data_IF_371560011510
#
_entry.id   IF_371560011510
#
_cell.length_a   1.000
_cell.length_b   1.000
_cell.length_c   1.000
_cell.angle_alpha   90.00
_cell.angle_beta   90.00
_cell.angle_gamma   90.00
#
_symmetry.space_group_name_H-M   'P 1'
#
loop_
_entity.id
_entity.type
_entity.pdbx_description
1 polymer ?
#
# COMPACT_ATOMS: atom_id res chain seq x y z
N UNK A 1 -10.26 23.23 -45.16
CA UNK A 1 -11.09 23.13 -44.24
C UNK A 1 -10.66 22.51 -42.99
N UNK A 2 -9.82 22.96 -41.79
CA UNK A 2 -9.23 22.83 -40.78
C UNK A 2 -10.20 21.13 -40.04
N UNK A 3 -9.48 20.20 -39.75
CA UNK A 3 -10.15 19.33 -38.66
C UNK A 3 -10.10 19.66 -37.38
N UNK A 4 -10.93 20.40 -36.87
CA UNK A 4 -11.25 20.67 -35.15
C UNK A 4 -10.49 19.19 -34.40
N UNK A 5 -9.05 19.97 -34.14
CA UNK A 5 -8.14 19.48 -32.92
C UNK A 5 -9.44 18.88 -31.86
N UNK A 6 -9.95 17.81 -31.29
CA UNK A 6 -10.75 16.96 -30.42
C UNK A 6 -10.04 17.50 -29.36
N UNK A 7 -9.95 18.23 -28.37
CA UNK A 7 -9.71 18.53 -26.80
C UNK A 7 -9.68 17.25 -26.47
N UNK A 8 -8.89 16.23 -25.86
CA UNK A 8 -9.09 15.26 -25.59
C UNK A 8 -9.11 15.83 -24.13
N UNK A 9 -10.17 15.46 -23.78
CA UNK A 9 -11.07 15.61 -22.08
C UNK A 9 -10.39 14.72 -21.23
N UNK A 10 -9.54 15.63 -20.57
CA UNK A 10 -8.73 14.69 -20.01
C UNK A 10 -9.57 13.34 -19.13
N UNK A 11 -9.25 11.96 -19.62
CA UNK A 11 -10.04 10.87 -18.65
C UNK A 11 -9.46 10.78 -17.67
N UNK A 12 -10.94 11.04 -16.79
CA UNK A 12 -10.31 10.81 -15.30
C UNK A 12 -10.05 9.29 -15.01
N UNK A 13 -8.63 9.43 -14.55
CA UNK A 13 -8.21 8.27 -14.88
C UNK A 13 -7.24 7.66 -12.98
N UNK A 14 -8.60 7.64 -12.11
CA UNK A 14 -7.52 6.79 -10.63
C UNK A 14 -6.74 5.76 -10.42
N UNK A 15 -5.51 5.67 -9.81
CA UNK A 15 -5.08 4.74 -9.47
C UNK A 15 -4.74 4.68 -8.05
N UNK A 16 -4.41 3.91 -7.70
CA UNK A 16 -3.82 3.00 -6.71
C UNK A 16 -2.66 2.80 -6.77
N UNK A 17 -1.87 3.21 -5.49
CA UNK A 17 -0.45 2.77 -5.74
C UNK A 17 -0.10 2.56 -4.41
N UNK A 18 0.26 1.19 -4.83
CA UNK A 18 0.97 0.29 -3.18
C UNK A 18 2.58 0.34 -3.06
N UNK A 19 2.74 1.22 -2.18
CA UNK A 19 4.82 1.17 -1.29
C UNK A 19 4.75 0.19 -0.78
N UNK A 20 5.52 -1.18 -1.13
CA UNK A 20 5.53 -2.20 -0.88
C UNK A 20 7.18 -2.46 -0.32
N UNK A 21 7.46 -2.60 1.05
CA UNK A 21 8.47 -3.34 1.46
C UNK A 21 8.78 -4.89 1.19
N UNK A 22 9.85 -5.30 0.87
CA UNK A 22 9.74 -6.59 0.15
C UNK A 22 11.66 -7.03 0.22
N UNK A 23 12.02 -8.26 0.25
CA UNK A 23 13.67 -8.49 0.47
C UNK A 23 14.65 -8.03 -0.48
N UNK A 24 14.04 -7.29 -1.59
CA UNK A 24 15.00 -6.52 -1.87
C UNK A 24 15.12 -5.28 -1.88
N UNK A 25 14.17 -4.76 -1.20
CA UNK A 25 13.99 -3.12 -0.39
C UNK A 25 14.80 -3.33 1.06
N UNK A 26 14.45 -3.16 2.06
CA UNK A 26 14.80 -3.56 3.34
C UNK A 26 13.85 -4.96 4.97
N UNK A 27 13.18 -6.14 3.69
CA UNK A 27 12.45 -6.61 4.98
C UNK A 27 12.42 -7.84 4.21
N UNK A 28 13.75 -8.40 4.74
CA UNK A 28 14.03 -9.98 4.01
C UNK A 28 13.53 -10.91 4.15
N UNK A 29 12.77 -11.33 5.41
CA UNK A 29 11.53 -12.29 4.94
C UNK A 29 10.38 -12.12 4.53
N UNK A 30 10.21 -11.10 3.56
CA UNK A 30 9.12 -10.33 2.65
C UNK A 30 9.57 -11.46 1.37
N UNK A 31 9.07 -12.75 1.22
CA UNK A 31 9.40 -13.61 0.08
C UNK A 31 8.03 -12.74 -1.13
N UNK A 32 7.99 -13.23 -2.52
CA UNK A 32 6.88 -13.10 -3.04
C UNK A 32 5.74 -13.28 -2.75
N UNK A 33 5.76 -14.27 -1.80
CA UNK A 33 3.97 -15.03 -1.47
C UNK A 33 3.44 -14.36 -0.20
N UNK A 34 4.22 -13.59 0.51
CA UNK A 34 3.89 -12.91 1.69
C UNK A 34 3.59 -11.44 1.07
N UNK A 35 4.43 -11.07 -0.10
CA UNK A 35 4.23 -9.45 -0.64
C UNK A 35 2.84 -9.81 -1.30
N UNK A 36 2.30 -10.65 -2.07
CA UNK A 36 0.74 -10.80 -2.33
C UNK A 36 -0.08 -10.76 -1.08
N UNK A 37 -0.13 -11.15 -0.07
CA UNK A 37 -0.68 -11.05 1.08
C UNK A 37 -0.82 -9.67 1.48
N UNK A 38 0.49 -9.24 1.46
CA UNK A 38 0.19 -7.48 2.10
C UNK A 38 0.14 -6.79 1.72
N UNK A 39 0.10 -6.80 -0.11
CA UNK A 39 -0.72 -5.98 -1.45
C UNK A 39 -2.32 -5.71 -1.10
N UNK A 40 -2.24 -7.32 -1.03
CA UNK A 40 -4.03 -7.55 -0.62
C UNK A 40 -4.72 -6.95 0.78
N UNK A 41 -3.70 -7.01 1.64
CA UNK A 41 -3.81 -6.14 3.44
C UNK A 41 -3.81 -4.79 2.71
N UNK A 42 -3.25 -4.28 1.99
CA UNK A 42 -3.15 -2.30 1.72
C UNK A 42 -3.90 -2.30 0.63
N UNK A 43 -5.03 -3.15 -0.05
CA UNK A 43 -6.10 -2.77 -0.76
C UNK A 43 -7.51 -2.66 -0.03
N UNK A 44 -7.25 -4.07 0.79
CA UNK A 44 -8.46 -4.06 1.29
C UNK A 44 -8.41 -2.61 2.64
N UNK A 45 -7.25 -2.09 2.81
CA UNK A 45 -7.12 -1.20 4.21
C UNK A 45 -7.60 0.31 3.20
N UNK A 46 -7.10 0.32 1.84
CA UNK A 46 -7.86 1.41 1.10
C UNK A 46 -9.16 1.06 1.13
N UNK A 47 -9.76 0.51 0.99
CA UNK A 47 -11.12 0.37 0.33
C UNK A 47 -12.09 0.48 1.97
N UNK A 48 -11.67 -0.34 2.84
CA UNK A 48 -12.24 0.16 4.15
C UNK A 48 -12.10 1.90 4.36
N UNK A 49 -11.00 2.46 4.49
CA UNK A 49 -10.84 3.65 4.66
C UNK A 49 -11.63 4.68 3.74
N UNK A 50 -11.91 4.88 2.64
CA UNK A 50 -13.01 5.16 1.65
C UNK A 50 -14.55 4.68 1.66
N UNK A 51 -14.87 3.85 2.70
CA UNK A 51 -15.71 3.40 2.97
C UNK A 51 -16.54 4.00 4.34
N UNK A 52 -15.17 3.66 5.35
CA UNK A 52 -15.84 4.23 6.77
C UNK A 52 -15.61 5.42 6.76
N UNK A 53 -14.82 6.45 5.89
CA UNK A 53 -14.82 8.40 6.29
C UNK A 53 -16.56 8.55 5.57
N UNK A 54 -17.79 7.71 5.53
CA UNK A 54 -19.10 8.31 5.26
C UNK A 54 -19.45 9.23 6.35
N UNK A 55 -19.03 9.60 7.17
CA UNK A 55 -19.51 10.64 7.57
C UNK A 55 -18.68 12.28 8.04
N UNK A 56 -17.71 12.15 7.24
CA UNK A 56 -17.22 13.32 7.26
C UNK A 56 -17.24 14.21 6.11
N UNK A 57 -17.61 15.97 6.40
CA UNK A 57 -18.24 16.88 5.24
C UNK A 57 -17.55 17.38 4.62
N UNK A 58 -16.04 17.21 4.77
CA UNK A 58 -14.59 17.95 3.92
C UNK A 58 -15.05 17.71 2.35
N UNK A 59 -15.32 18.51 1.36
CA UNK A 59 -15.39 18.74 0.11
C UNK A 59 -13.77 17.36 -0.38
N UNK A 60 -13.06 17.36 0.04
CA UNK A 60 -12.03 17.17 -0.20
C UNK A 60 -12.14 15.11 -0.09
N UNK A 61 -12.92 14.80 0.86
CA UNK A 61 -12.61 13.64 0.53
C UNK A 61 -14.21 13.20 -0.03
N UNK A 62 -15.50 14.07 -0.26
CA UNK A 62 -16.15 13.48 -1.34
C UNK A 62 -15.40 13.39 -1.99
N UNK A 63 -14.89 14.47 -3.13
CA UNK A 63 -14.41 13.64 -4.42
C UNK A 63 -13.49 12.08 -4.37
N UNK A 64 -12.68 12.10 -3.32
CA UNK A 64 -11.77 11.01 -3.19
C UNK A 64 -13.23 9.92 -3.12
N UNK A 65 -14.17 10.20 -2.30
CA UNK A 65 -15.05 8.73 -2.32
C UNK A 65 -15.73 8.81 -3.94
N UNK A 66 -15.67 9.74 -4.92
CA UNK A 66 -16.56 10.02 -6.64
C UNK A 66 -15.23 9.10 -7.23
N UNK A 67 -13.91 9.52 -6.88
CA UNK A 67 -12.84 8.92 -7.80
C UNK A 67 -12.74 7.35 -6.89
N UNK A 68 -12.63 6.89 -5.97
CA UNK A 68 -13.00 5.93 -5.57
C UNK A 68 -13.97 4.91 -6.16
N UNK A 69 -15.20 4.58 -6.41
CA UNK A 69 -16.34 4.52 -7.29
C UNK A 69 -16.06 4.54 -8.51
N UNK A 70 -15.26 5.74 -9.20
CA UNK A 70 -14.79 5.37 -10.93
C UNK A 70 -13.96 5.05 -10.64
N UNK A 71 -13.12 4.54 -9.91
CA UNK A 71 -12.01 3.22 -9.64
C UNK A 71 -12.27 2.01 -9.27
N UNK A 72 -13.05 1.62 -8.92
CA UNK A 72 -14.12 0.36 -9.14
C UNK A 72 -15.05 -0.12 -10.08
N UNK A 73 -15.03 1.32 -10.74
CA UNK A 73 -16.28 1.02 -12.17
C UNK A 73 -15.08 0.65 -13.58
N UNK A 74 -13.69 0.41 -13.17
CA UNK A 74 -12.59 0.51 -14.44
C UNK A 74 -12.82 -0.89 -14.58
N UNK A 75 -13.26 -1.76 -13.96
CA UNK A 75 -13.76 -2.81 -14.42
C UNK A 75 -15.28 -3.55 -14.09
N UNK A 76 -15.85 -4.74 -14.05
CA UNK A 76 -16.80 -5.08 -14.40
C UNK A 76 -17.03 -6.13 -12.61
N UNK A 77 -15.41 -5.85 -12.30
CA UNK A 77 -15.02 -7.39 -11.32
C UNK A 77 -14.84 -6.09 -9.83
N UNK A 78 -15.17 -4.72 -10.03
CA UNK A 78 -15.41 -4.02 -8.58
C UNK A 78 -13.55 -3.28 -8.46
N UNK A 79 -12.61 -3.63 -8.99
CA UNK A 79 -11.49 -3.03 -8.88
C UNK A 79 -11.00 -1.95 -10.27
N UNK A 80 -9.56 -1.01 -10.12
CA UNK A 80 -9.49 -0.43 -10.74
C UNK A 80 -8.06 -0.44 -10.91
N UNK A 81 -7.37 0.21 -11.60
CA UNK A 81 -5.56 0.13 -11.96
C UNK A 81 -5.38 0.22 -10.42
N UNK A 82 -4.07 -0.46 -10.28
CA UNK A 82 -3.15 -0.82 -8.93
C UNK A 82 -1.31 -0.68 -9.95
N UNK A 83 -0.94 -0.04 -9.12
CA UNK A 83 0.94 -0.46 -9.28
C UNK A 83 1.16 -0.14 -7.78
N UNK A 84 2.20 -1.32 -8.11
CA UNK A 84 2.92 -1.92 -6.88
C UNK A 84 4.26 -1.58 -7.17
N UNK A 85 4.73 -0.20 -5.85
CA UNK A 85 6.29 0.38 -6.23
C UNK A 85 7.00 -0.17 -5.15
N UNK A 86 8.21 -0.18 -5.21
CA UNK A 86 9.30 -0.87 -4.34
C UNK A 86 9.60 0.52 -3.40
N UNK A 87 9.82 0.01 -2.12
CA UNK A 87 10.01 0.62 -1.13
C UNK A 87 10.94 0.48 0.23
N UNK A 88 11.91 1.13 0.79
CA UNK A 88 12.02 0.76 2.15
C UNK A 88 11.15 1.61 2.95
N UNK A 89 10.91 1.18 4.56
CA UNK A 89 10.47 1.71 5.40
C UNK A 89 10.90 4.04 5.58
N UNK A 90 11.61 4.06 5.30
CA UNK A 90 11.92 5.48 5.36
C UNK A 90 11.25 6.36 4.66
N UNK A 91 11.20 5.22 3.09
CA UNK A 91 10.30 5.95 2.17
C UNK A 91 9.58 5.64 1.87
N UNK A 92 8.28 4.90 2.47
CA UNK A 92 7.23 4.75 2.95
C UNK A 92 6.48 5.36 3.08
N UNK A 93 7.25 5.99 4.88
CA UNK A 93 6.46 6.27 5.72
C UNK A 93 6.76 7.85 5.47
N UNK A 94 7.93 8.61 4.83
CA UNK A 94 7.64 9.86 4.19
C UNK A 94 6.96 9.72 2.83
N UNK A 95 7.10 8.99 2.36
CA UNK A 95 5.92 8.91 1.17
C UNK A 95 4.04 9.32 1.89
N UNK A 96 4.06 8.79 2.82
CA UNK A 96 2.53 9.13 3.30
C UNK A 96 2.40 10.09 3.64
N UNK A 97 3.37 10.16 4.66
CA UNK A 97 3.42 11.54 5.46
C UNK A 97 3.16 13.07 4.82
N UNK A 98 4.07 13.20 3.02
CA UNK A 98 3.96 13.85 2.24
C UNK A 98 2.50 14.21 1.53
N UNK A 99 1.92 12.77 1.20
CA UNK A 99 0.95 12.40 0.76
C UNK A 99 -0.17 13.29 1.42
N UNK A 100 -0.39 12.84 2.43
CA UNK A 100 -1.38 13.22 4.00
C UNK A 100 -1.30 14.71 3.74
N UNK A 101 0.02 15.37 3.59
CA UNK A 101 0.03 16.84 4.01
C UNK A 101 -0.42 17.69 3.26
N UNK A 102 0.03 16.99 1.83
CA UNK A 102 -1.35 17.80 0.76
C UNK A 102 -1.95 17.28 0.42
N UNK A 103 -3.11 16.67 0.95
CA UNK A 103 -4.23 16.03 1.43
C UNK A 103 -4.66 14.93 0.29
N UNK A 104 -3.43 13.97 -0.45
CA UNK A 104 -4.11 12.68 -0.97
C UNK A 104 -4.45 12.16 0.28
N UNK A 105 -5.36 11.17 0.22
CA UNK A 105 -5.13 9.66 0.78
C UNK A 105 -4.49 8.70 0.59
N UNK A 106 -4.09 8.22 1.71
CA UNK A 106 -3.00 7.35 2.03
C UNK A 106 -3.16 6.72 3.01
N UNK A 107 -2.19 5.72 3.89
CA UNK A 107 -2.02 5.14 4.82
C UNK A 107 -1.03 4.35 4.49
N UNK A 108 -0.87 3.63 6.31
CA UNK A 108 0.26 2.63 6.55
C UNK A 108 -0.56 1.53 6.58
N UNK A 109 0.08 0.42 6.22
CA UNK A 109 -0.62 -1.30 6.68
C UNK A 109 0.45 -1.60 7.58
N UNK A 110 -0.06 -2.05 9.22
CA UNK A 110 0.82 -2.69 9.75
C UNK A 110 -0.24 -4.04 9.85
N UNK A 111 0.73 -5.05 9.96
CA UNK A 111 0.52 -6.55 10.15
C UNK A 111 0.86 -7.18 11.34
N UNK A 112 -0.01 -7.11 12.48
CA UNK A 112 0.27 -7.79 13.77
C UNK A 112 1.02 -9.25 13.52
N UNK A 113 0.33 -9.54 12.85
CA UNK A 113 0.77 -11.12 12.96
C UNK A 113 1.75 -11.39 11.69
N UNK A 114 2.87 -10.32 11.55
CA UNK A 114 3.98 -10.79 10.27
C UNK A 114 4.92 -12.23 11.15
N UNK A 115 5.30 -12.81 10.10
CA UNK A 115 5.50 -14.09 10.76
C UNK A 115 7.14 -13.76 10.05
N UNK A 116 7.98 -14.22 10.26
CA UNK A 116 9.42 -14.20 10.34
C UNK A 116 9.92 -15.86 10.98
N UNK A 117 11.14 -16.54 10.19
CA UNK A 117 11.77 -17.39 10.52
C UNK A 117 13.25 -17.26 11.13
N UNK A 118 13.21 -17.84 12.16
CA UNK A 118 14.64 -18.01 12.86
C UNK A 118 14.87 -19.30 12.89
N UNK A 119 16.68 -19.47 12.79
CA UNK A 119 17.33 -20.63 13.38
C UNK A 119 16.89 -20.81 14.75
N UNK A 120 16.23 -22.20 14.76
CA UNK A 120 16.41 -23.07 15.91
C UNK A 120 16.95 -22.66 17.25
N UNK A 121 18.11 -22.64 16.94
CA UNK A 121 19.17 -21.96 18.37
C UNK A 121 19.10 -20.95 18.82
N UNK A 122 19.02 -20.23 17.60
CA UNK A 122 19.24 -18.30 18.16
C UNK A 122 17.54 -18.53 18.25
N UNK A 123 16.31 -18.68 17.93
CA UNK A 123 14.93 -18.67 18.41
C UNK A 123 15.36 -18.62 19.79
N UNK A 124 15.78 -18.93 20.96
CA UNK A 124 15.75 -18.41 22.13
C UNK A 124 16.20 -17.38 22.32
N UNK A 125 17.06 -16.76 21.81
CA UNK A 125 17.89 -15.42 22.47
C UNK A 125 16.85 -14.30 21.72
N UNK A 126 15.85 -14.47 20.50
CA UNK A 126 15.01 -13.21 20.26
C UNK A 126 14.14 -12.94 21.88
N UNK A 127 13.94 -11.60 22.14
CA UNK A 127 13.42 -11.23 23.16
C UNK A 127 11.61 -11.34 23.11
N UNK A 128 11.29 -11.99 23.95
CA UNK A 128 9.73 -12.13 23.57
C UNK A 128 8.66 -11.04 23.94
N UNK A 129 9.51 -10.10 24.16
CA UNK A 129 8.46 -8.63 24.22
C UNK A 129 7.96 -8.03 22.54
N UNK A 130 9.11 -8.90 22.10
CA UNK A 130 8.96 -8.46 20.17
C UNK A 130 7.56 -9.49 19.62
N UNK A 131 7.40 -10.63 20.56
CA UNK A 131 6.46 -11.20 20.08
C UNK A 131 4.75 -10.92 19.60
N UNK A 132 4.24 -11.24 18.77
CA UNK A 132 2.85 -10.83 18.99
C UNK A 132 1.96 -12.12 18.85
N UNK A 133 2.65 -13.57 18.50
CA UNK A 133 2.13 -14.35 19.08
C UNK A 133 2.64 -15.57 19.51
N UNK A 134 2.38 -16.81 19.87
CA UNK A 134 3.70 -17.66 20.80
C UNK A 134 4.42 -18.43 18.86
N UNK A 135 5.62 -18.80 18.90
CA UNK A 135 6.28 -18.96 17.96
C UNK A 135 5.80 -20.98 18.22
N UNK A 136 6.26 -20.71 16.91
CA UNK A 136 5.38 -22.51 15.65
C UNK A 136 6.99 -23.18 15.44
N UNK A 137 7.75 -23.96 16.37
CA UNK A 137 8.68 -24.77 15.91
C UNK A 137 9.02 -24.86 14.58
N UNK A 138 9.88 -25.40 14.03
CA UNK A 138 9.54 -26.58 12.76
C UNK A 138 10.67 -27.25 12.66
N UNK A 139 11.13 -27.80 11.46
CA UNK A 139 12.36 -28.59 11.09
C UNK A 139 13.64 -27.73 11.03
N UNK A 140 14.34 -27.55 11.55
CA UNK A 140 15.66 -26.15 11.28
C UNK A 140 15.30 -24.89 11.37
N UNK A 141 14.42 -24.62 12.26
CA UNK A 141 13.77 -23.30 12.04
C UNK A 141 12.43 -22.73 12.98
N UNK A 142 12.01 -22.00 13.67
CA UNK A 142 11.04 -21.68 14.46
C UNK A 142 10.28 -19.95 13.52
N UNK A 143 9.23 -20.30 13.49
CA UNK A 143 8.60 -19.23 13.16
C UNK A 143 8.07 -18.12 13.80
N UNK A 144 8.46 -16.89 13.93
CA UNK A 144 8.44 -15.98 15.11
C UNK A 144 7.68 -15.15 14.42
N UNK A 145 6.55 -13.80 14.69
CA UNK A 145 5.62 -12.86 14.90
C UNK A 145 6.02 -12.22 15.10
N UNK A 146 5.90 -10.88 14.68
CA UNK A 146 5.65 -9.57 15.21
C UNK A 146 4.82 -8.70 14.80
N UNK A 147 4.64 -7.11 15.26
CA UNK A 147 4.06 -6.58 14.38
C UNK A 147 4.94 -5.47 13.18
N UNK A 148 4.56 -5.40 12.42
CA UNK A 148 5.53 -4.87 11.11
C UNK A 148 4.66 -4.25 9.98
N UNK A 149 4.99 -2.59 10.03
CA UNK A 149 4.55 -2.11 8.77
C UNK A 149 5.05 -2.68 7.57
N UNK A 150 4.29 -3.40 6.57
CA UNK A 150 4.67 -3.78 5.44
C UNK A 150 4.42 -2.85 4.01
N UNK A 151 3.54 -2.54 4.00
CA UNK A 151 2.96 -1.75 2.96
C UNK A 151 2.34 -0.29 3.08
N UNK A 152 1.89 0.35 2.44
CA UNK A 152 1.10 1.62 2.52
C UNK A 152 0.71 2.00 0.91
N UNK A 153 -0.81 2.57 1.23
CA UNK A 153 -1.30 3.01 -0.15
C UNK A 153 -1.49 4.37 -0.07
N UNK A 154 -1.61 5.06 -1.44
CA UNK A 154 -1.88 6.44 -1.63
C UNK A 154 -2.57 5.97 -2.96
N UNK A 155 -3.51 6.95 -2.76
CA UNK A 155 -4.68 7.12 -3.96
C UNK A 155 -5.04 8.43 -4.37
N UNK A 156 -5.41 8.41 -5.82
CA UNK A 156 -5.35 9.66 -6.26
C UNK A 156 -5.46 9.98 -8.46
N UNK A 157 -5.43 10.46 -8.69
CA UNK A 157 -5.58 10.63 -10.15
C UNK A 157 -3.98 10.83 -11.01
N UNK A 158 -4.16 9.72 -11.99
CA UNK A 158 -2.62 9.30 -12.61
C UNK A 158 -2.29 10.56 -13.37
N UNK A 159 -2.84 11.86 -13.64
CA UNK A 159 -2.61 13.31 -13.95
C UNK A 159 -2.16 13.95 -13.13
N UNK A 160 -2.15 13.88 -11.92
CA UNK A 160 -2.27 14.40 -10.23
C UNK A 160 -0.82 14.71 -10.52
N UNK A 161 -0.21 16.30 -10.47
CA UNK A 161 1.50 16.82 -10.49
C UNK A 161 1.47 16.16 -8.44
N UNK A 162 0.96 16.30 -7.95
CA UNK A 162 0.99 15.94 -6.11
C UNK A 162 0.98 14.58 -6.07
N UNK A 163 0.53 13.96 -6.85
CA UNK A 163 0.49 12.35 -6.66
C UNK A 163 1.90 11.96 -7.62
N UNK A 164 2.21 12.83 -8.41
CA UNK A 164 3.10 12.46 -9.27
C UNK A 164 4.55 12.66 -8.33
N UNK A 165 4.61 13.61 -8.00
CA UNK A 165 5.78 14.36 -7.10
C UNK A 165 5.98 13.24 -5.62
N UNK A 166 4.69 12.97 -5.16
CA UNK A 166 4.85 11.84 -4.21
C UNK A 166 5.53 10.46 -4.72
N UNK A 167 4.68 9.41 -5.76
CA UNK A 167 5.02 8.12 -6.00
C UNK A 167 6.19 7.99 -7.28
N UNK A 168 6.05 9.29 -7.91
CA UNK A 168 7.06 9.24 -9.55
C UNK A 168 8.16 8.60 -9.52
N UNK A 169 8.87 8.71 -8.50
CA UNK A 169 10.49 8.43 -7.75
C UNK A 169 10.66 7.26 -7.86
N UNK A 170 9.40 6.07 -7.19
CA UNK A 170 9.52 5.02 -6.64
C UNK A 170 9.74 4.28 -8.06
N UNK A 171 10.71 2.46 -7.82
CA UNK A 171 10.15 1.84 -9.44
C UNK A 171 9.20 1.22 -9.04
N UNK A 172 8.52 0.31 -10.39
CA UNK A 172 7.44 -0.45 -9.91
C UNK A 172 7.92 -1.91 -9.54
N UNK A 173 7.69 -2.50 -8.54
CA UNK A 173 8.34 -3.84 -8.12
C UNK A 173 8.49 -4.85 -8.96
N UNK A 174 9.18 -5.41 -9.39
CA UNK A 174 9.89 -6.63 -10.21
C UNK A 174 8.38 -7.95 -9.87
#
# INVERSE_FOLDING_TARGET
MGQAAIKKIPTIHPVLYILARSYATDLPSCNPGKLAAQVSHASNAFIHTMNSNSSSSSPDQARYKELCECWTLQSNQGFGTVLVLAVNEDQMNAAVTVATAVGLPAGIVNDPTYPYRVDNEAAQFVDPMYHTFDPIPGDGFTTLFRSENTCAWVFGLKGDVLLKAVVGKFPLHP
#
